data_IF_946077576938
#
_entry.id   IF_946077576938
#
_cell.length_a   1.000
_cell.length_b   1.000
_cell.length_c   1.000
_cell.angle_alpha   90.00
_cell.angle_beta   90.00
_cell.angle_gamma   90.00
#
_symmetry.space_group_name_H-M   'P 1'
#
loop_
_entity.id
_entity.type
_entity.pdbx_description
1 polymer ?
#
# COMPACT_ATOMS: atom_id res chain seq x y z
N UNK A 1 9.82 13.34 23.78
CA UNK A 1 10.15 12.48 22.93
C UNK A 1 9.39 10.84 22.41
N UNK A 2 9.20 10.29 23.75
CA UNK A 2 8.74 9.30 24.39
C UNK A 2 7.11 8.98 23.70
N UNK A 3 6.30 9.93 23.51
CA UNK A 3 5.08 9.43 24.06
C UNK A 3 4.54 8.60 22.61
N UNK A 4 4.90 8.61 21.74
CA UNK A 4 4.60 7.60 20.26
C UNK A 4 5.13 6.33 20.58
N UNK A 5 6.43 5.87 21.07
CA UNK A 5 6.62 4.47 21.54
C UNK A 5 5.98 3.47 22.44
N UNK A 6 5.55 4.10 23.69
CA UNK A 6 4.49 3.36 24.81
C UNK A 6 4.05 2.40 23.91
N UNK A 7 3.07 3.18 22.37
CA UNK A 7 1.97 2.61 21.47
C UNK A 7 2.25 1.59 20.95
N UNK A 8 3.25 1.62 20.45
CA UNK A 8 4.71 0.91 19.54
C UNK A 8 3.75 -0.61 19.73
N UNK A 9 4.12 -1.47 20.42
CA UNK A 9 3.77 -3.15 20.60
C UNK A 9 2.21 -2.94 20.11
N UNK A 10 1.31 -2.18 20.58
CA UNK A 10 -0.46 -2.49 20.03
C UNK A 10 -0.01 -1.55 18.61
N UNK A 11 0.21 -0.14 18.37
CA UNK A 11 -0.16 -0.45 16.47
C UNK A 11 0.80 -1.00 15.58
N UNK A 12 1.74 -1.05 15.90
CA UNK A 12 2.90 -2.62 15.03
C UNK A 12 1.62 -4.08 14.77
N UNK A 13 0.79 -4.38 16.06
CA UNK A 13 0.53 -5.57 15.93
C UNK A 13 -0.82 -5.06 14.46
N UNK A 14 -1.57 -4.26 15.15
CA UNK A 14 -2.86 -3.68 14.44
C UNK A 14 -2.50 -3.22 12.77
N UNK A 15 -1.59 -2.60 12.66
CA UNK A 15 -0.63 -2.58 11.46
C UNK A 15 -0.57 -3.62 10.38
N UNK A 16 0.14 -4.78 11.36
CA UNK A 16 0.30 -5.84 10.53
C UNK A 16 -0.76 -6.83 10.43
N UNK A 17 -1.85 -6.96 11.42
CA UNK A 17 -3.19 -7.43 11.00
C UNK A 17 -4.13 -6.97 9.71
N UNK A 18 -3.73 -5.67 9.92
CA UNK A 18 -4.70 -5.03 8.92
C UNK A 18 -3.70 -5.33 7.57
N UNK A 19 -2.27 -4.81 7.03
CA UNK A 19 -2.21 -5.14 6.17
C UNK A 19 -2.05 -6.39 5.55
N UNK A 20 -1.86 -7.34 6.28
CA UNK A 20 -1.86 -8.62 6.05
C UNK A 20 -3.52 -8.33 5.07
N UNK A 21 -4.28 -8.55 6.08
CA UNK A 21 -5.91 -8.47 5.31
C UNK A 21 -6.03 -7.56 3.93
N UNK A 22 -5.87 -6.76 3.88
CA UNK A 22 -5.86 -5.57 2.76
C UNK A 22 -4.62 -6.52 1.75
N UNK A 23 -3.31 -6.81 1.86
CA UNK A 23 -2.75 -7.12 1.06
C UNK A 23 -3.31 -8.64 -0.04
N UNK A 24 -3.99 -9.31 0.92
CA UNK A 24 -4.65 -10.39 0.24
C UNK A 24 -6.07 -10.50 -0.33
N UNK A 25 -6.82 -9.36 0.51
CA UNK A 25 -8.03 -8.26 -0.25
C UNK A 25 -7.57 -8.27 -1.74
N UNK A 26 -5.97 -7.33 -2.04
CA UNK A 26 -5.82 -7.02 -3.02
C UNK A 26 -5.52 -7.86 -4.16
N UNK A 27 -4.93 -8.63 -3.86
CA UNK A 27 -4.27 -10.29 -4.70
C UNK A 27 -5.58 -10.42 -5.16
N UNK A 28 -6.87 -10.74 -4.74
CA UNK A 28 -7.93 -11.20 -5.60
C UNK A 28 -8.61 -10.03 -6.33
N UNK A 29 -8.27 -8.77 -6.19
CA UNK A 29 -9.29 -7.71 -6.66
C UNK A 29 -9.03 -7.08 -8.74
N UNK A 30 -10.25 -7.56 -9.18
CA UNK A 30 -10.35 -7.37 -10.31
C UNK A 30 -9.68 -5.90 -11.27
N UNK A 31 -8.96 -4.89 -10.67
CA UNK A 31 -8.40 -3.93 -10.65
C UNK A 31 -7.03 -4.48 -10.37
N UNK A 32 -6.15 -4.98 -9.97
CA UNK A 32 -5.08 -4.96 -9.55
C UNK A 32 -4.14 -6.10 -10.16
N UNK A 33 -2.88 -5.90 -11.00
CA UNK A 33 -2.04 -6.51 -11.59
C UNK A 33 -1.16 -7.11 -11.03
N UNK A 34 -1.03 -6.91 -9.47
CA UNK A 34 -0.32 -7.50 -8.52
C UNK A 34 0.02 -6.76 -7.13
N UNK A 35 0.61 -7.64 -6.59
CA UNK A 35 0.49 -6.96 -5.22
C UNK A 35 2.05 -7.51 -4.64
N UNK A 36 2.54 -6.65 -4.13
CA UNK A 36 4.17 -6.92 -3.15
C UNK A 36 3.53 -6.95 -1.66
N UNK A 37 4.19 -7.58 -1.27
CA UNK A 37 3.89 -7.89 0.79
C UNK A 37 4.41 -8.82 0.74
N UNK A 38 5.16 -9.17 1.84
CA UNK A 38 6.10 -10.22 1.92
C UNK A 38 5.04 -11.28 2.96
N UNK A 39 4.24 -11.09 3.60
CA UNK A 39 3.18 -11.78 4.42
C UNK A 39 2.06 -12.45 3.52
N UNK A 40 1.87 -12.30 2.21
CA UNK A 40 1.52 -13.41 1.04
C UNK A 40 2.61 -14.03 0.35
N UNK A 41 1.72 -15.82 0.37
CA UNK A 41 2.34 -16.73 0.10
C UNK A 41 2.98 -17.13 -1.07
N UNK A 42 2.90 -16.05 -2.18
CA UNK A 42 3.39 -15.97 -3.20
C UNK A 42 4.36 -14.87 -3.42
N UNK A 43 4.85 -14.17 -2.57
CA UNK A 43 6.06 -13.23 -2.98
C UNK A 43 7.19 -13.89 -1.87
N UNK A 44 8.65 -13.59 -3.30
CA UNK A 44 9.40 -14.33 -3.50
C UNK A 44 10.17 -14.65 -1.60
N UNK A 45 10.50 -13.78 -0.69
CA UNK A 45 10.75 -13.66 0.27
C UNK A 45 9.49 -14.05 1.85
N UNK A 46 8.12 -14.98 0.97
CA UNK A 46 7.51 -15.32 2.40
C UNK A 46 8.11 -15.93 3.41
N UNK A 47 9.17 -16.92 3.33
CA UNK A 47 9.84 -17.92 3.83
C UNK A 47 10.49 -17.40 4.64
N UNK A 48 11.07 -16.25 4.36
CA UNK A 48 12.23 -14.88 5.19
C UNK A 48 11.17 -14.36 5.92
N UNK A 49 10.35 -13.94 5.75
CA UNK A 49 9.50 -13.11 6.26
C UNK A 49 8.54 -13.86 7.47
N UNK A 50 8.69 -15.10 7.31
CA UNK A 50 8.14 -15.87 8.33
C UNK A 50 9.04 -16.17 9.20
N UNK A 51 10.67 -16.21 9.17
CA UNK A 51 11.35 -16.76 9.67
C UNK A 51 11.57 -15.19 10.58
N UNK A 52 12.04 -14.14 10.34
CA UNK A 52 12.46 -13.48 10.33
C UNK A 52 11.38 -11.97 11.00
N UNK A 53 9.96 -12.05 11.06
CA UNK A 53 9.60 -11.17 10.98
C UNK A 53 8.26 -12.32 11.48
N UNK A 54 8.08 -12.92 12.62
CA UNK A 54 7.54 -13.73 13.33
C UNK A 54 6.03 -13.34 13.91
N UNK A 55 6.07 -12.08 14.11
CA UNK A 55 4.97 -10.76 14.48
C UNK A 55 4.29 -10.02 13.63
N UNK A 56 4.54 -10.37 12.38
CA UNK A 56 4.01 -9.64 11.06
C UNK A 56 4.99 -8.99 10.23
N UNK A 57 4.72 -8.82 8.81
CA UNK A 57 5.58 -8.15 7.78
C UNK A 57 5.72 -7.05 7.83
N UNK A 58 5.27 -5.97 9.04
CA UNK A 58 4.93 -4.53 8.47
C UNK A 58 3.59 -4.11 7.79
N UNK A 59 2.94 -2.95 7.77
CA UNK A 59 2.42 -1.98 7.21
C UNK A 59 2.53 -2.16 6.07
N UNK A 60 3.28 -1.70 5.18
CA UNK A 60 3.62 -1.30 3.49
C UNK A 60 3.37 -2.50 3.18
N UNK A 61 2.31 -2.05 1.44
CA UNK A 61 1.89 -3.29 0.62
C UNK A 61 2.55 -1.77 -0.53
N UNK A 62 3.05 -2.67 -1.65
CA UNK A 62 3.09 -2.26 -2.91
C UNK A 62 2.39 -2.84 -3.87
N UNK A 63 1.51 -2.23 -4.83
CA UNK A 63 0.09 -2.56 -5.64
C UNK A 63 0.66 -2.22 -7.06
N UNK A 64 0.02 -2.83 -8.19
CA UNK A 64 0.07 -2.08 -9.35
C UNK A 64 -1.56 -2.29 -9.80
N UNK A 65 -1.57 -0.86 -10.10
CA UNK A 65 -3.15 -0.65 -10.83
C UNK A 65 -3.43 -0.94 -12.18
N UNK A 66 -4.41 -1.63 -12.81
CA UNK A 66 -4.62 -1.48 -14.02
C UNK A 66 -4.95 -0.01 -14.82
N UNK A 67 -4.31 -0.15 -16.06
CA UNK A 67 -4.18 1.16 -16.36
C UNK A 67 -3.14 2.45 -15.96
N UNK A 68 -2.41 1.63 -15.55
CA UNK A 68 -1.08 2.57 -15.22
C UNK A 68 -1.28 3.71 -14.35
N UNK A 69 -0.20 4.39 -15.18
CA UNK A 69 0.18 5.91 -14.71
C UNK A 69 -1.50 6.89 -14.36
N UNK A 70 -2.15 6.76 -15.47
CA UNK A 70 -3.49 7.75 -15.19
C UNK A 70 -4.30 7.36 -14.53
N UNK A 71 -4.46 6.09 -13.92
CA UNK A 71 -5.40 5.20 -12.94
C UNK A 71 -4.50 5.61 -11.93
N UNK A 72 -3.21 5.25 -11.76
CA UNK A 72 -2.72 5.69 -10.43
C UNK A 72 -2.73 6.95 -9.75
N UNK A 73 -3.02 7.88 -10.68
CA UNK A 73 -3.07 9.06 -10.50
C UNK A 73 -4.27 9.60 -10.14
N UNK A 74 -5.29 8.74 -10.66
CA UNK A 74 -6.55 9.25 -10.49
C UNK A 74 -6.84 8.30 -9.06
N UNK A 75 -6.47 7.20 -8.87
CA UNK A 75 -6.91 5.94 -7.53
C UNK A 75 -6.45 7.39 -6.41
N UNK A 76 -5.35 7.49 -5.87
CA UNK A 76 -4.77 8.37 -4.76
C UNK A 76 -5.53 9.86 -5.37
N UNK A 77 -6.05 10.57 -5.79
CA UNK A 77 -6.98 11.66 -5.84
C UNK A 77 -8.81 11.09 -5.40
N UNK A 78 -9.08 10.03 -5.20
CA UNK A 78 -10.32 9.72 -5.10
C UNK A 78 -10.18 9.26 -3.59
N UNK A 79 -9.27 8.14 -3.45
CA UNK A 79 -9.44 8.25 -1.69
C UNK A 79 -10.08 9.03 -1.20
N UNK A 80 -10.59 8.77 0.40
CA UNK A 80 -11.61 9.46 1.27
C UNK A 80 -11.11 9.58 2.66
N UNK A 81 -10.69 8.45 2.53
CA UNK A 81 -10.02 7.93 4.07
C UNK A 81 -8.87 8.27 4.13
N UNK A 82 -7.85 7.32 3.15
CA UNK A 82 -6.40 7.38 3.31
C UNK A 82 -5.72 8.46 2.77
N UNK A 83 -4.68 9.03 3.41
CA UNK A 83 -4.32 10.60 3.06
C UNK A 83 -3.10 10.24 2.43
N UNK A 84 -2.94 11.08 1.06
CA UNK A 84 -2.49 11.21 0.23
C UNK A 84 -0.82 11.72 1.22
N UNK A 85 -0.02 11.27 1.07
CA UNK A 85 1.06 11.77 2.11
C UNK A 85 2.72 10.51 2.05
N UNK A 86 3.43 11.08 1.90
CA UNK A 86 4.79 10.95 1.70
C UNK A 86 5.29 9.60 2.60
N UNK A 87 4.87 10.20 4.12
CA UNK A 87 5.53 9.57 4.91
C UNK A 87 5.14 8.35 5.57
N UNK A 88 5.47 7.41 6.77
CA UNK A 88 5.35 6.13 6.43
C UNK A 88 5.15 5.46 8.24
N UNK A 89 4.53 4.56 8.52
CA UNK A 89 3.93 4.37 10.43
C UNK A 89 3.15 5.42 10.95
N UNK A 90 2.32 6.26 10.16
CA UNK A 90 1.16 7.06 11.05
C UNK A 90 0.19 5.93 11.15
N UNK A 91 -0.79 6.30 11.98
CA UNK A 91 -1.78 5.83 12.96
C UNK A 91 -2.99 5.69 11.63
N UNK A 92 -3.05 7.03 10.75
CA UNK A 92 -3.90 7.04 9.46
C UNK A 92 -3.17 6.19 8.52
N UNK A 93 -3.84 5.67 7.45
CA UNK A 93 -3.68 5.15 6.27
C UNK A 93 -3.26 5.84 5.71
N UNK A 94 -1.91 5.96 5.13
CA UNK A 94 -0.83 6.51 4.01
C UNK A 94 -0.96 5.89 2.51
N UNK A 95 -1.54 6.84 1.47
CA UNK A 95 -1.32 6.17 -0.05
C UNK A 95 -0.61 7.67 -0.94
N UNK A 96 0.15 6.90 -1.67
CA UNK A 96 1.40 7.55 -2.78
C UNK A 96 1.34 6.83 -3.76
N UNK A 97 1.29 7.39 -5.28
CA UNK A 97 1.98 6.93 -6.33
C UNK A 97 2.82 7.85 -6.69
N UNK A 98 4.18 7.02 -6.61
CA UNK A 98 5.88 7.65 -6.42
C UNK A 98 6.06 7.87 -8.27
N UNK A 99 5.79 7.58 -9.37
CA UNK A 99 5.92 8.01 -10.20
C UNK A 99 5.31 9.39 -10.65
N UNK A 100 4.60 9.67 -10.39
CA UNK A 100 3.55 11.61 -10.28
C UNK A 100 4.13 12.31 -9.43
N UNK A 101 4.67 11.60 -7.80
CA UNK A 101 5.30 12.46 -7.08
C UNK A 101 6.33 12.53 -6.12
N UNK A 102 6.62 11.56 -5.51
CA UNK A 102 8.26 11.67 -5.34
C UNK A 102 9.55 11.01 -6.29
N UNK A 103 9.02 10.86 -7.70
CA UNK A 103 9.97 10.56 -8.52
C UNK A 103 9.46 10.82 -9.84
N UNK A 104 8.66 12.61 -10.12
CA UNK A 104 8.43 13.18 -11.10
C UNK A 104 9.11 13.48 -11.55
N UNK A 105 10.20 13.89 -10.64
CA UNK A 105 11.40 14.59 -11.70
C UNK A 105 12.52 13.71 -12.17
N UNK A 106 12.25 12.23 -12.32
CA UNK A 106 12.87 11.47 -13.21
C UNK A 106 12.57 10.93 -14.10
N UNK A 107 12.37 10.64 -15.51
CA UNK A 107 12.19 10.06 -17.04
C UNK A 107 11.43 8.69 -16.31
N UNK A 108 10.67 8.42 -17.42
CA UNK A 108 10.30 7.08 -17.16
C UNK A 108 11.35 6.07 -17.24
N UNK A 109 12.26 6.05 -17.37
CA UNK A 109 13.33 5.11 -18.05
C UNK A 109 14.18 4.86 -16.73
N UNK A 110 14.18 6.35 -15.91
CA UNK A 110 14.81 6.13 -14.61
C UNK A 110 14.02 5.83 -13.42
N UNK A 111 12.99 5.71 -13.61
CA UNK A 111 11.74 5.14 -12.49
C UNK A 111 11.72 3.90 -12.55
N UNK A 112 11.52 3.51 -13.69
CA UNK A 112 11.71 2.10 -14.14
C UNK A 112 12.69 1.65 -13.83
N UNK A 113 14.03 2.12 -14.10
CA UNK A 113 15.01 1.28 -12.99
C UNK A 113 15.14 1.74 -11.89
N UNK A 114 14.43 2.26 -11.06
CA UNK A 114 14.14 2.37 -9.62
C UNK A 114 12.69 1.40 -9.09
N UNK A 115 12.87 0.14 -9.48
CA UNK A 115 11.53 -0.43 -10.06
C UNK A 115 10.38 0.43 -9.60
N UNK A 116 10.40 1.93 -9.77
CA UNK A 116 8.91 2.62 -9.72
C UNK A 116 8.49 2.55 -11.37
N UNK A 117 7.54 1.86 -11.25
CA UNK A 117 6.39 1.70 -12.43
C UNK A 117 5.11 2.56 -12.50
N UNK A 118 5.06 2.64 -13.46
CA UNK A 118 3.80 4.08 -13.69
C UNK A 118 2.47 2.97 -13.10
N UNK A 119 2.04 2.05 -13.41
CA UNK A 119 0.86 1.44 -12.45
C UNK A 119 1.27 1.53 -10.44
N UNK A 120 2.39 1.74 -10.61
CA UNK A 120 2.93 1.14 -9.09
C UNK A 120 2.32 2.12 -7.93
N UNK A 121 1.44 1.93 -7.18
CA UNK A 121 0.95 2.66 -5.59
C UNK A 121 1.34 2.02 -4.28
N UNK A 122 2.09 3.05 -3.57
CA UNK A 122 2.43 2.28 -2.13
C UNK A 122 1.50 3.11 -1.11
N UNK A 123 1.17 1.60 -0.63
CA UNK A 123 -0.11 1.68 1.06
C UNK A 123 0.58 2.05 1.83
N UNK A 124 0.71 2.81 2.98
CA UNK A 124 1.46 2.24 4.33
C UNK A 124 -0.23 1.87 5.08
N UNK A 125 -0.54 0.98 5.31
CA UNK A 125 -1.69 1.20 6.08
C UNK A 125 -1.77 1.17 7.36
N UNK A 126 -2.97 1.96 7.52
CA UNK A 126 -3.31 2.66 9.53
C UNK A 126 -3.65 1.57 10.07
N UNK A 127 -4.03 2.04 11.27
CA UNK A 127 -4.70 1.40 12.38
C UNK A 127 -6.05 1.60 12.78
N UNK A 128 -7.04 1.96 11.70
CA UNK A 128 -8.28 2.03 11.34
C UNK A 128 -9.04 0.80 11.08
N UNK A 129 -9.95 0.88 10.98
CA UNK A 129 -11.26 -0.34 11.23
C UNK A 129 -10.59 -1.14 9.75
N UNK A 130 -10.24 -2.31 9.07
CA UNK A 130 -9.93 -2.71 8.08
C UNK A 130 -11.21 -2.55 6.77
N UNK A 131 -12.40 -2.94 7.17
CA UNK A 131 -13.21 -2.57 6.39
C UNK A 131 -13.85 -1.70 5.78
N UNK A 132 -13.01 -0.33 6.60
CA UNK A 132 -13.34 0.98 6.13
C UNK A 132 -12.10 1.39 5.23
N UNK A 133 -10.84 0.45 5.81
CA UNK A 133 -9.63 0.73 4.74
C UNK A 133 -9.97 0.13 3.32
N UNK A 134 -10.83 -0.64 3.43
CA UNK A 134 -10.41 -2.02 2.01
C UNK A 134 -11.41 -0.96 1.12
N UNK A 135 -12.48 -0.74 2.03
CA UNK A 135 -13.79 0.47 0.97
C UNK A 135 -13.47 1.77 0.66
N UNK A 136 -12.30 2.08 1.13
CA UNK A 136 -12.12 3.41 0.74
C UNK A 136 -11.43 3.07 -0.61
N UNK A 137 -10.39 2.29 -0.37
CA UNK A 137 -9.53 1.67 -1.49
C UNK A 137 -10.11 1.11 -2.45
N UNK A 138 -11.38 0.68 -2.52
CA UNK A 138 -12.37 -0.77 -3.87
C UNK A 138 -13.14 0.84 -4.27
N UNK A 139 -13.56 1.68 -3.60
CA UNK A 139 -14.15 2.97 -3.93
C UNK A 139 -13.60 4.01 -4.71
N UNK A 140 -12.29 4.28 -4.76
CA UNK A 140 -11.11 4.67 -5.07
C UNK A 140 -10.87 3.70 -6.59
N UNK A 141 -10.21 2.69 -6.16
CA UNK A 141 -9.88 1.58 -7.36
C UNK A 141 -11.63 1.74 -8.61
N UNK A 142 -12.31 1.72 -8.34
CA UNK A 142 -13.85 1.35 -9.15
C UNK A 142 -13.71 2.78 -10.02
N UNK A 143 -13.18 3.98 -9.09
CA UNK A 143 -13.09 5.18 -9.47
C UNK A 143 -12.25 5.25 -10.80
N UNK A 144 -10.70 4.72 -10.31
CA UNK A 144 -9.61 4.82 -11.10
C UNK A 144 -9.68 3.97 -12.63
N UNK A 145 -9.99 2.66 -12.59
CA UNK A 145 -10.07 1.89 -13.53
C UNK A 145 -11.15 1.68 -14.81
N UNK A 146 -12.08 2.91 -14.63
CA UNK A 146 -13.65 3.35 -15.10
C UNK A 146 -14.53 2.13 -14.96
N UNK A 147 -14.61 1.26 -13.68
CA UNK A 147 -15.69 0.56 -13.58
C UNK A 147 -17.23 0.93 -13.07
#
# INVERSE_FOLDING_TARGET
FLLGIDTLHLRMQRHCENAQAVAEWLAGHECIEWVNYPGLPDHPHHANAKKFLPDGAGAIIGFGITGGKEAGIKFINSVKLASHLANIGDAKTLVIHPASTTHQQLTEAEQAATGVTGEYVRLCVGIEDVEDIKADVDQALKAACGA
#
